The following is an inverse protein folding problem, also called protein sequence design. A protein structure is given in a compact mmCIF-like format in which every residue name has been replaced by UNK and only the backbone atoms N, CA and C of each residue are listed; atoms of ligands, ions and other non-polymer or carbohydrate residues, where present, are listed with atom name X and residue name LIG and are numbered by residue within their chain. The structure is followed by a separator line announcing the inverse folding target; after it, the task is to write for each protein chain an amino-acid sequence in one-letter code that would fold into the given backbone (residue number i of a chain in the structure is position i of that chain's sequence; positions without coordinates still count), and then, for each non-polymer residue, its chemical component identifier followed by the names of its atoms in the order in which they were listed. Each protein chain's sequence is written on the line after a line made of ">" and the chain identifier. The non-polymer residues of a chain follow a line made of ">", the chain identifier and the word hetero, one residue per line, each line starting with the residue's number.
data_IF_113684786508
#
_entry.id   IF_113684786508
#
_cell.length_a   1.000
_cell.length_b   1.000
_cell.length_c   1.000
_cell.angle_alpha   90.00
_cell.angle_beta   90.00
_cell.angle_gamma   90.00
#
_symmetry.space_group_name_H-M   'P 1'
#
loop_
_entity.id
_entity.type
_entity.pdbx_description
1 polymer ?
#
# COMPACT_ATOMS: atom_id res chain seq x y z
N UNK A 1 50.20 46.78 17.76
CA UNK A 1 49.07 46.45 18.27
C UNK A 1 47.84 46.14 16.53
N UNK A 2 48.10 47.20 15.65
CA UNK A 2 47.30 46.96 14.56
C UNK A 2 47.85 45.26 13.89
N UNK A 3 49.33 44.82 13.58
CA UNK A 3 49.39 43.75 13.46
C UNK A 3 48.91 42.79 13.87
N UNK A 4 48.77 42.46 15.04
CA UNK A 4 48.49 41.42 15.64
C UNK A 4 46.71 41.39 15.50
N UNK A 5 45.92 42.24 15.65
CA UNK A 5 44.30 42.95 15.51
C UNK A 5 44.34 41.99 13.94
N UNK A 6 44.96 42.01 12.48
CA UNK A 6 44.69 41.56 11.21
C UNK A 6 45.04 40.54 11.07
N UNK A 7 45.92 40.18 12.20
CA UNK A 7 45.99 38.40 12.00
C UNK A 7 45.52 37.42 12.62
N UNK A 8 44.74 37.81 13.86
CA UNK A 8 43.28 36.92 14.66
C UNK A 8 42.53 36.99 13.71
N UNK A 9 42.04 38.80 12.73
CA UNK A 9 40.67 38.36 11.88
C UNK A 9 41.04 37.42 11.11
N UNK A 10 42.06 37.87 10.39
CA UNK A 10 42.91 36.27 9.14
C UNK A 10 42.27 35.01 9.87
N UNK A 11 42.64 35.19 10.57
CA UNK A 11 42.65 33.10 10.89
C UNK A 11 40.99 32.70 12.02
N UNK A 12 40.27 34.34 12.37
CA UNK A 12 38.91 33.53 12.24
C UNK A 12 37.77 33.28 11.41
N UNK A 13 38.27 34.29 10.67
CA UNK A 13 37.47 34.41 8.69
C UNK A 13 37.52 33.13 8.13
N UNK A 14 39.34 32.44 8.35
CA UNK A 14 39.73 31.24 7.60
C UNK A 14 39.04 30.18 8.10
N UNK A 15 39.03 30.59 9.90
CA UNK A 15 38.53 29.20 10.40
C UNK A 15 37.12 28.85 10.04
N UNK A 16 36.38 29.95 10.14
CA UNK A 16 34.74 30.49 9.99
C UNK A 16 34.37 29.62 8.33
N UNK A 17 35.04 29.70 7.03
CA UNK A 17 34.46 29.46 6.34
C UNK A 17 35.09 27.70 5.36
N UNK A 18 36.00 27.50 7.06
CA UNK A 18 36.21 26.09 6.91
C UNK A 18 35.50 25.06 7.60
N UNK A 19 34.57 25.93 8.39
CA UNK A 19 33.58 25.51 9.06
C UNK A 19 31.88 25.24 8.15
N UNK A 20 32.22 26.55 7.42
CA UNK A 20 30.86 26.38 6.72
C UNK A 20 31.03 25.59 5.66
N UNK A 21 32.63 24.90 5.22
CA UNK A 21 32.65 24.49 3.85
C UNK A 21 32.85 22.99 4.48
N UNK A 22 32.77 22.48 5.72
CA UNK A 22 32.49 21.07 6.39
C UNK A 22 31.28 21.03 6.62
N UNK A 23 30.01 21.96 6.14
CA UNK A 23 28.90 21.48 6.09
C UNK A 23 28.08 21.42 4.44
N UNK A 24 29.44 20.39 3.72
CA UNK A 24 28.81 19.73 2.74
C UNK A 24 27.20 18.93 2.83
N UNK A 25 26.12 19.59 2.94
CA UNK A 25 25.18 19.26 3.15
C UNK A 25 24.84 17.32 2.23
N UNK A 26 25.03 16.93 2.89
CA UNK A 26 24.74 15.38 2.37
C UNK A 26 23.64 15.65 1.49
N UNK A 27 23.36 15.62 0.35
CA UNK A 27 22.44 15.77 -0.61
C UNK A 27 22.51 14.29 -0.70
N UNK A 28 20.99 13.91 -0.39
CA UNK A 28 20.66 12.67 -0.34
C UNK A 28 20.86 12.22 -1.74
N UNK A 29 21.27 11.14 -2.15
CA UNK A 29 20.80 10.52 -3.54
C UNK A 29 19.53 10.66 -3.94
N UNK A 30 18.89 11.66 -4.75
CA UNK A 30 17.90 11.60 -5.66
C UNK A 30 17.67 10.48 -6.57
N UNK A 31 16.70 9.35 -6.08
CA UNK A 31 16.11 8.27 -6.81
C UNK A 31 15.65 8.53 -7.44
N UNK A 32 14.34 9.12 -7.32
CA UNK A 32 13.04 9.56 -7.87
C UNK A 32 12.32 11.29 -7.49
N UNK A 33 11.62 11.63 -8.43
CA UNK A 33 10.74 12.99 -8.44
C UNK A 33 9.41 12.73 -9.03
N UNK A 34 9.17 13.54 -8.64
CA UNK A 34 7.53 13.42 -8.75
C UNK A 34 6.62 12.33 -8.94
N UNK A 35 6.81 11.64 -8.01
CA UNK A 35 6.64 10.53 -7.63
C UNK A 35 6.59 9.90 -6.08
N UNK A 36 5.24 9.04 -5.69
CA UNK A 36 5.97 8.59 -4.09
C UNK A 36 5.27 6.96 -4.43
N UNK A 37 6.25 6.72 -3.61
CA UNK A 37 6.19 5.09 -3.66
C UNK A 37 5.32 5.09 -2.06
N UNK A 38 4.50 4.37 -2.14
CA UNK A 38 3.13 3.70 -1.14
C UNK A 38 3.50 2.73 -1.06
N UNK A 39 3.66 2.41 0.34
CA UNK A 39 4.53 1.08 1.43
C UNK A 39 3.50 0.87 2.06
N UNK A 40 3.10 -0.65 2.14
CA UNK A 40 1.96 -1.45 2.97
C UNK A 40 2.33 -2.53 3.92
N UNK A 41 1.69 -1.93 4.98
CA UNK A 41 2.47 -3.46 6.01
C UNK A 41 0.62 -3.16 6.25
N UNK A 42 0.44 -4.79 7.06
CA UNK A 42 -0.59 -5.20 7.93
C UNK A 42 -0.36 -5.52 9.40
N UNK A 43 -0.07 -6.81 9.98
CA UNK A 43 0.15 -7.38 11.22
C UNK A 43 2.29 -6.85 11.39
N UNK A 44 2.34 -5.90 12.78
CA UNK A 44 3.70 -6.28 13.10
C UNK A 44 3.46 -6.51 14.51
N UNK A 45 3.99 -7.79 14.53
CA UNK A 45 4.46 -8.86 15.76
C UNK A 45 5.76 -9.63 15.44
N UNK A 46 5.85 -10.00 16.96
CA UNK A 46 7.01 -11.24 16.58
C UNK A 46 6.51 -12.37 16.64
N UNK A 47 5.40 -12.50 16.95
CA UNK A 47 4.86 -14.09 16.52
C UNK A 47 4.67 -14.22 14.96
N UNK A 48 4.65 -14.73 13.87
CA UNK A 48 4.59 -14.94 12.55
C UNK A 48 3.11 -15.47 12.66
N UNK A 49 1.78 -14.69 12.26
CA UNK A 49 0.37 -15.32 11.99
C UNK A 49 -0.17 -15.93 10.53
N UNK A 50 0.91 -14.96 9.58
CA UNK A 50 0.50 -15.08 8.16
C UNK A 50 1.77 -14.48 7.45
N UNK A 51 1.56 -14.90 6.20
CA UNK A 51 2.20 -14.08 5.11
C UNK A 51 2.37 -12.50 5.43
N UNK A 52 1.65 -11.61 6.34
CA UNK A 52 1.33 -10.54 6.21
C UNK A 52 2.27 -9.51 7.04
N UNK A 53 2.54 -10.94 8.40
CA UNK A 53 3.13 -10.50 9.78
C UNK A 53 4.68 -10.46 9.09
N UNK A 54 5.13 -9.29 9.85
CA UNK A 54 6.16 -8.49 9.72
C UNK A 54 6.98 -8.56 11.26
N UNK A 55 7.99 -8.73 11.95
CA UNK A 55 8.62 -8.83 13.40
C UNK A 55 8.97 -7.26 13.76
N UNK A 56 8.90 -6.69 14.69
CA UNK A 56 9.38 -5.34 15.16
C UNK A 56 10.10 -5.23 14.98
N UNK A 57 11.65 -5.73 14.94
CA UNK A 57 12.83 -5.68 14.87
C UNK A 57 13.14 -5.52 12.92
N UNK A 58 12.37 -6.30 12.44
CA UNK A 58 12.46 -6.19 11.24
C UNK A 58 11.68 -4.54 9.95
N UNK A 59 10.60 -4.46 10.92
CA UNK A 59 10.07 -3.36 10.47
C UNK A 59 10.68 -2.35 10.59
N UNK A 60 11.11 -2.28 12.13
CA UNK A 60 12.17 -0.95 12.46
C UNK A 60 13.70 -0.88 11.50
N UNK A 61 13.93 -1.90 10.88
CA UNK A 61 15.29 -2.36 10.43
C UNK A 61 14.63 -1.61 8.78
N UNK A 62 13.78 -2.04 8.11
CA UNK A 62 13.37 -1.30 6.87
C UNK A 62 13.29 -0.07 7.00
N UNK A 63 12.48 0.63 8.07
CA UNK A 63 12.45 1.63 8.24
C UNK A 63 13.50 2.82 8.32
N UNK A 64 14.05 2.16 9.25
CA UNK A 64 15.86 2.86 9.39
C UNK A 64 16.75 3.32 7.69
N UNK A 65 16.56 1.95 7.34
CA UNK A 65 17.54 1.87 6.02
C UNK A 65 16.75 2.59 5.34
N UNK A 66 15.56 2.84 4.98
CA UNK A 66 14.74 3.90 4.23
C UNK A 66 15.45 5.07 4.09
N UNK A 67 15.24 5.54 6.04
CA UNK A 67 15.89 6.55 5.92
C UNK A 67 17.02 7.02 5.47
N UNK A 68 17.95 6.15 6.01
CA UNK A 68 19.88 6.02 5.67
C UNK A 68 19.91 6.42 3.96
N UNK A 69 19.00 5.44 2.96
CA UNK A 69 18.97 6.09 1.77
C UNK A 69 18.32 7.19 1.25
N UNK A 70 17.78 8.09 2.33
CA UNK A 70 17.10 9.22 1.93
C UNK A 70 15.64 9.85 1.74
N UNK A 71 15.10 8.53 1.78
CA UNK A 71 13.69 8.19 1.51
C UNK A 71 13.33 9.53 2.40
N UNK A 72 11.81 10.32 1.75
CA UNK A 72 11.20 10.93 2.83
C UNK A 72 10.10 10.88 2.90
N UNK A 73 9.62 10.26 4.19
CA UNK A 73 8.51 9.74 4.82
C UNK A 73 7.26 11.45 4.52
N UNK A 74 6.22 11.03 4.08
CA UNK A 74 5.54 11.76 4.14
C UNK A 74 3.99 11.50 4.27
N UNK A 75 3.10 12.83 5.36
CA UNK A 75 1.95 12.32 5.67
C UNK A 75 0.89 12.29 4.38
N UNK A 76 -0.08 11.49 4.54
CA UNK A 76 -1.44 11.64 4.17
C UNK A 76 -1.99 12.58 3.26
N UNK A 77 -2.17 13.54 4.20
CA UNK A 77 -2.40 15.48 4.13
C UNK A 77 -1.37 15.94 2.40
N UNK A 78 -0.03 15.73 2.98
CA UNK A 78 0.93 16.02 2.18
C UNK A 78 0.47 15.13 0.31
N UNK A 79 0.61 13.75 0.74
CA UNK A 79 0.33 12.68 -0.40
C UNK A 79 -0.93 13.38 -1.00
N UNK A 80 -1.97 13.61 -0.42
CA UNK A 80 -3.23 14.35 -1.07
C UNK A 80 -3.27 15.50 -2.17
N UNK A 81 -2.11 16.40 -0.59
CA UNK A 81 -1.28 17.70 -2.28
C UNK A 81 -1.00 17.45 -3.00
N UNK A 82 0.18 16.79 -2.78
CA UNK A 82 0.64 16.27 -4.39
C UNK A 82 -0.36 15.87 -5.33
N UNK A 83 -1.02 15.10 -4.59
CA UNK A 83 -2.27 14.20 -6.26
C UNK A 83 -3.13 15.25 -6.78
N UNK A 84 -2.91 16.61 -5.87
CA UNK A 84 -4.04 17.76 -6.08
C UNK A 84 -2.97 18.87 -6.82
N UNK A 85 -1.74 18.79 -7.43
CA UNK A 85 -0.59 19.38 -8.03
C UNK A 85 0.03 20.06 -7.00
N UNK A 86 0.00 19.79 -5.96
CA UNK A 86 1.09 20.60 -4.61
C UNK A 86 2.88 20.16 -5.09
N UNK A 87 3.46 20.24 -4.41
CA UNK A 87 4.70 19.67 -3.84
C UNK A 87 4.68 18.37 -3.55
N UNK A 88 5.88 17.82 -4.17
CA UNK A 88 6.29 16.51 -3.15
C UNK A 88 7.89 16.44 -2.62
N UNK A 89 8.37 16.07 -1.70
CA UNK A 89 9.80 16.28 -1.98
C UNK A 89 10.20 14.90 -2.30
N UNK A 90 11.18 14.98 -3.36
CA UNK A 90 12.35 13.97 -3.93
C UNK A 90 12.65 12.57 -2.86
N UNK A 91 12.20 11.77 -3.48
CA UNK A 91 12.24 10.14 -2.68
C UNK A 91 10.92 9.89 -2.02
N UNK A 92 10.13 10.56 -2.06
CA UNK A 92 8.72 10.50 -1.14
C UNK A 92 8.09 9.43 -0.55
N UNK A 93 7.93 8.47 0.37
CA UNK A 93 7.52 8.00 0.90
C UNK A 93 6.08 7.92 1.58
N UNK A 94 4.83 6.77 1.53
CA UNK A 94 3.77 7.07 2.24
C UNK A 94 3.78 5.58 2.84
N UNK A 95 3.52 5.95 4.60
CA UNK A 95 3.36 4.06 5.04
C UNK A 95 2.06 4.34 5.34
N UNK A 96 1.30 2.81 4.93
CA UNK A 96 -0.03 2.71 5.41
C UNK A 96 -0.09 1.06 5.52
N UNK A 97 -1.28 0.71 6.45
CA UNK A 97 -0.81 -0.47 7.51
C UNK A 97 -2.82 -0.82 7.05
N UNK A 98 -2.86 -1.79 6.76
CA UNK A 98 -4.16 -2.20 6.56
C UNK A 98 -4.77 -3.24 8.14
N UNK A 99 -6.44 -3.51 8.09
CA UNK A 99 -6.89 -4.13 8.78
C UNK A 99 -7.33 -3.42 10.07
N UNK A 100 -6.23 -2.34 10.42
CA UNK A 100 -6.37 -1.82 11.89
C UNK A 100 -6.77 -2.83 12.94
N UNK A 101 -5.17 -3.88 13.07
CA UNK A 101 -4.72 -4.47 14.22
C UNK A 101 -4.51 -3.52 15.23
N UNK A 102 -4.45 -4.34 16.69
CA UNK A 102 -3.94 -3.61 17.77
C UNK A 102 -2.62 -4.13 17.81
N UNK A 103 -1.66 -4.60 17.06
CA UNK A 103 -0.44 -4.20 16.74
C UNK A 103 0.14 -3.08 16.21
N UNK A 104 -0.83 -2.20 15.60
CA UNK A 104 -0.86 -1.09 14.83
C UNK A 104 -0.08 -0.39 16.03
N UNK A 105 -1.02 0.04 17.39
CA UNK A 105 -0.67 0.97 18.27
C UNK A 105 0.34 0.29 19.64
N UNK A 106 0.54 -1.26 19.19
CA UNK A 106 1.25 -1.38 20.30
C UNK A 106 2.67 -1.66 20.13
N UNK A 107 2.88 -2.04 18.73
CA UNK A 107 4.22 -2.43 18.27
C UNK A 107 4.95 -1.71 17.01
N UNK A 108 3.96 -0.90 15.99
CA UNK A 108 4.41 -0.08 14.92
C UNK A 108 4.45 1.25 15.51
N UNK A 109 3.21 1.92 16.11
CA UNK A 109 3.20 3.13 16.78
C UNK A 109 4.43 3.39 17.53
N UNK A 110 4.37 2.80 18.35
CA UNK A 110 6.22 3.49 19.28
C UNK A 110 7.14 3.30 18.23
N UNK A 111 7.75 2.42 16.94
CA UNK A 111 8.32 2.37 16.37
C UNK A 111 8.35 3.54 15.49
N UNK A 112 7.46 3.93 14.86
CA UNK A 112 7.12 5.19 13.91
C UNK A 112 7.27 6.41 14.70
N UNK A 113 6.86 6.45 15.97
CA UNK A 113 7.16 7.84 16.86
C UNK A 113 8.51 7.67 16.85
N UNK A 114 9.34 7.14 17.48
CA UNK A 114 10.62 7.11 17.81
C UNK A 114 11.91 8.01 16.37
N UNK A 115 11.17 7.27 15.01
CA UNK A 115 11.76 7.64 14.10
C UNK A 115 11.06 8.72 13.39
N UNK A 116 10.17 9.07 14.01
CA UNK A 116 9.34 10.55 13.68
C UNK A 116 8.88 10.35 12.32
N UNK A 117 7.99 9.55 11.89
CA UNK A 117 7.63 8.30 10.91
C UNK A 117 6.23 8.80 10.58
N UNK A 118 5.30 9.47 9.73
CA UNK A 118 4.17 9.80 9.35
C UNK A 118 3.61 8.13 9.29
N UNK A 119 2.48 7.93 9.54
CA UNK A 119 1.69 6.50 8.84
C UNK A 119 0.21 6.69 9.04
N UNK A 120 -0.53 5.83 8.31
CA UNK A 120 -2.19 5.46 7.70
C UNK A 120 -2.38 4.56 7.98
N UNK A 121 -2.97 4.07 9.02
CA UNK A 121 -3.75 2.67 9.08
C UNK A 121 -5.18 2.61 8.46
N UNK A 122 -5.51 1.79 7.65
CA UNK A 122 -7.11 1.32 7.18
C UNK A 122 -7.74 0.55 8.12
N UNK A 123 -8.35 0.91 8.79
CA UNK A 123 -9.27 0.14 9.96
C UNK A 123 -10.41 -0.31 9.14
N UNK A 124 -10.63 -2.09 9.73
CA UNK A 124 -12.14 -2.41 9.64
C UNK A 124 -12.74 -1.74 10.45
N UNK A 125 -13.75 -1.34 10.04
CA UNK A 125 -14.68 -0.64 12.09
C UNK A 125 -15.60 -1.22 12.53
N UNK A 126 -15.88 -2.02 11.99
CA UNK A 126 -16.34 -3.20 12.71
C UNK A 126 -16.01 -3.58 13.72
N UNK A 127 -14.58 -4.17 13.77
CA UNK A 127 -13.72 -4.68 14.45
C UNK A 127 -13.37 -3.88 15.56
N UNK A 128 -13.11 -2.53 15.19
CA UNK A 128 -12.97 -1.44 15.98
C UNK A 128 -14.07 -1.52 17.45
N UNK A 129 -15.08 -1.55 16.98
CA UNK A 129 -16.03 -1.64 18.28
C UNK A 129 -16.22 -2.74 18.99
N UNK A 130 -15.69 -4.01 18.47
CA UNK A 130 -15.54 -5.15 19.56
C UNK A 130 -13.94 -5.74 19.24
N UNK A 131 -12.97 -4.99 19.67
CA UNK A 131 -11.86 -5.44 19.75
C UNK A 131 -11.46 -6.76 19.58
N UNK A 132 -11.84 -7.33 20.28
CA UNK A 132 -11.16 -9.08 21.04
C UNK A 132 -12.66 -10.05 20.09
N UNK A 133 -12.94 -8.88 19.20
CA UNK A 133 -13.93 -10.74 18.50
C UNK A 133 -13.32 -11.20 17.55
N UNK A 134 -12.17 -10.62 16.83
CA UNK A 134 -11.43 -10.61 15.77
C UNK A 134 -10.61 -11.89 16.13
N UNK A 135 -9.80 -13.13 14.81
CA UNK A 135 -8.83 -14.07 15.67
C UNK A 135 -7.46 -13.31 15.43
N UNK A 136 -6.81 -12.38 15.39
CA UNK A 136 -6.30 -11.07 15.24
C UNK A 136 -7.24 -9.70 16.10
N UNK A 137 -6.49 -9.54 17.53
CA UNK A 137 -7.03 -8.37 17.83
C UNK A 137 -7.20 -6.99 17.28
N UNK A 138 -8.12 -6.05 17.14
CA UNK A 138 -8.33 -4.97 16.38
C UNK A 138 -8.14 -3.83 17.10
N UNK A 139 -7.71 -2.60 16.99
CA UNK A 139 -7.53 -1.55 17.31
C UNK A 139 -8.94 -1.23 18.45
N UNK A 140 -9.00 -0.48 19.18
CA UNK A 140 -10.08 -0.01 20.54
C UNK A 140 -10.08 1.64 19.53
N UNK A 141 -11.23 2.16 19.92
CA UNK A 141 -11.30 3.61 19.60
C UNK A 141 -10.79 4.54 20.42
N UNK A 142 -10.87 3.99 21.21
CA UNK A 142 -9.92 4.75 22.44
C UNK A 142 -8.15 5.22 22.18
N UNK A 143 -7.70 3.61 21.67
CA UNK A 143 -6.32 3.84 21.20
C UNK A 143 -6.01 4.28 19.81
N UNK A 144 -7.01 4.38 18.87
CA UNK A 144 -6.96 5.42 17.48
C UNK A 144 -7.00 6.71 18.09
N UNK A 145 -7.92 7.56 19.17
CA UNK A 145 -8.43 8.53 19.77
C UNK A 145 -6.73 9.34 20.62
N UNK A 146 -6.25 8.40 21.30
CA UNK A 146 -4.69 8.52 21.66
C UNK A 146 -4.00 8.83 20.48
N UNK A 147 -3.71 8.03 19.89
CA UNK A 147 -2.57 8.20 18.57
C UNK A 147 -2.80 9.37 18.00
N UNK A 148 -4.58 9.78 17.53
CA UNK A 148 -4.32 11.13 16.78
C UNK A 148 -4.37 12.09 17.81
N UNK A 149 -4.40 12.22 19.42
CA UNK A 149 -4.30 12.80 19.88
C UNK A 149 -2.58 13.33 20.23
N UNK A 150 -1.59 12.33 20.56
CA UNK A 150 -0.42 13.06 20.64
C UNK A 150 0.47 13.40 19.31
N UNK A 151 -0.53 12.55 18.07
CA UNK A 151 0.71 13.47 17.03
C UNK A 151 -0.70 13.47 15.67
N UNK A 152 -0.79 14.56 15.68
CA UNK A 152 -1.92 14.81 14.95
C UNK A 152 -1.44 15.35 13.54
N UNK A 153 -2.23 14.37 12.63
CA UNK A 153 -2.15 14.83 11.41
C UNK A 153 -0.63 13.39 10.81
N UNK A 154 0.05 13.24 11.80
CA UNK A 154 1.24 12.14 11.37
C UNK A 154 0.43 11.02 11.32
N UNK A 155 -0.21 10.56 12.19
CA UNK A 155 -0.76 9.65 12.24
C UNK A 155 -2.58 9.44 11.96
N UNK A 156 -2.71 8.94 11.23
CA UNK A 156 -4.24 8.67 10.71
C UNK A 156 -4.80 7.41 11.11
N UNK A 157 -6.07 7.68 11.03
CA UNK A 157 -6.75 6.10 10.59
C UNK A 157 -8.04 6.49 9.64
N UNK A 158 -7.87 5.68 8.35
CA UNK A 158 -8.72 5.62 7.47
C UNK A 158 -9.57 4.68 7.46
N UNK A 159 -10.69 4.42 6.10
CA UNK A 159 -11.58 2.95 5.66
C UNK A 159 -10.86 2.14 5.15
N UNK A 160 -11.07 1.14 5.60
CA UNK A 160 -10.67 -0.57 5.64
C UNK A 160 -11.95 -1.29 5.18
N UNK A 161 -13.37 -0.87 4.75
CA UNK A 161 -14.86 -1.10 5.12
C UNK A 161 -15.47 -0.41 6.30
N UNK A 162 -17.07 -0.83 6.86
CA UNK A 162 -17.35 -1.30 7.98
C UNK A 162 -17.36 -2.99 8.27
N UNK A 163 -17.57 -3.83 7.18
CA UNK A 163 -18.32 -5.02 7.30
C UNK A 163 -18.21 -5.77 6.15
N UNK A 164 -16.89 -5.03 5.18
CA UNK A 164 -17.24 -6.06 3.96
C UNK A 164 -15.48 -6.20 3.67
N UNK A 165 -15.00 -6.81 4.62
CA UNK A 165 -13.71 -6.96 4.71
C UNK A 165 -14.03 -8.93 4.72
N UNK A 166 -14.68 -9.34 4.33
CA UNK A 166 -14.79 -11.03 4.16
C UNK A 166 -15.47 -11.39 2.99
N UNK A 167 -15.22 -12.88 1.93
CA UNK A 167 -15.47 -13.42 1.07
C UNK A 167 -16.71 -14.13 1.61
N UNK A 168 -17.65 -14.22 0.26
CA UNK A 168 -19.14 -15.18 0.42
C UNK A 168 -18.47 -16.07 -1.16
N UNK A 169 -19.09 -17.25 -1.06
CA UNK A 169 -18.63 -18.10 -2.14
C UNK A 169 -17.23 -17.94 -3.20
N UNK A 170 -15.94 -17.25 -2.28
CA UNK A 170 -14.54 -17.09 -2.72
C UNK A 170 -14.65 -15.60 -3.46
N UNK A 171 -15.69 -14.73 -3.62
CA UNK A 171 -15.74 -13.39 -3.52
C UNK A 171 -16.04 -12.54 -2.34
N UNK A 172 -14.81 -11.66 -2.92
CA UNK A 172 -14.96 -10.57 -2.20
C UNK A 172 -16.24 -9.75 -1.84
N UNK A 173 -17.21 -9.40 -0.58
CA UNK A 173 -18.15 -8.74 -0.13
C UNK A 173 -18.77 -7.49 -0.74
N UNK A 174 -17.51 -6.91 -1.11
CA UNK A 174 -17.14 -5.21 -1.35
C UNK A 174 -17.21 -5.47 -3.19
N UNK A 175 -16.98 -6.62 -3.98
CA UNK A 175 -17.54 -6.56 -5.25
C UNK A 175 -18.44 -8.02 -5.60
N UNK A 176 -18.93 -8.42 -4.50
CA UNK A 176 -19.91 -9.87 -4.92
C UNK A 176 -21.32 -9.01 -4.29
N UNK A 177 -23.02 -9.98 -6.10
CA UNK A 177 -23.86 -9.65 -5.76
C UNK A 177 -24.14 -11.06 -4.45
N UNK A 178 -24.85 -10.47 -3.47
CA UNK A 178 -25.49 -11.46 -2.63
C UNK A 178 -26.63 -12.44 -3.08
N UNK A 179 -26.68 -12.93 -2.56
CA UNK A 179 -28.04 -13.84 -3.00
C UNK A 179 -29.43 -13.37 -1.27
N UNK A 180 -30.13 -12.73 -1.88
CA UNK A 180 -31.21 -12.39 -0.71
C UNK A 180 -32.07 -13.67 -0.34
N UNK A 181 -32.73 -13.09 1.33
CA UNK A 181 -33.78 -14.51 1.82
C UNK A 181 -34.58 -14.63 0.93
N UNK A 182 -34.92 -13.97 -0.24
CA UNK A 182 -36.19 -13.88 -0.88
C UNK A 182 -35.71 -15.07 -2.36
N UNK A 183 -34.63 -15.69 -2.20
CA UNK A 183 -34.12 -16.43 -3.44
C UNK A 183 -33.61 -15.98 -4.37
N UNK A 184 -33.52 -14.30 -4.57
CA UNK A 184 -33.34 -13.64 -5.56
C UNK A 184 -31.99 -12.82 -5.21
N UNK A 185 -31.68 -13.21 -6.47
CA UNK A 185 -29.72 -11.99 -6.88
C UNK A 185 -30.25 -10.52 -6.38
N UNK A 186 -29.24 -9.72 -5.79
CA UNK A 186 -28.76 -8.72 -5.09
C UNK A 186 -29.24 -7.74 -6.56
N UNK A 187 -29.94 -6.89 -6.80
CA UNK A 187 -29.95 -5.94 -7.83
C UNK A 187 -28.49 -4.69 -7.56
N UNK A 188 -28.29 -4.12 -8.66
CA UNK A 188 -27.44 -3.56 -9.31
C UNK A 188 -27.82 -2.18 -7.47
N UNK A 189 -28.94 -1.59 -7.45
CA UNK A 189 -29.44 -0.32 -6.70
C UNK A 189 -28.92 -0.99 -5.01
N UNK A 190 -29.56 -1.89 -5.18
CA UNK A 190 -29.67 -2.94 -3.37
C UNK A 190 -27.94 -2.75 -3.18
N UNK A 191 -26.73 -3.59 -4.23
CA UNK A 191 -25.44 -3.69 -4.26
C UNK A 191 -24.72 -2.17 -3.99
N UNK A 192 -25.21 -1.09 -5.16
CA UNK A 192 -24.89 0.10 -4.35
C UNK A 192 -25.29 0.94 -3.31
N UNK A 193 -26.40 0.83 -2.65
CA UNK A 193 -26.88 1.28 -1.89
C UNK A 193 -26.47 0.05 -0.52
N UNK A 194 -25.81 -0.68 -0.39
CA UNK A 194 -25.37 -1.98 0.42
C UNK A 194 -23.83 -1.37 0.60
N UNK A 195 -23.04 -1.05 -0.53
CA UNK A 195 -21.35 -0.37 -0.39
C UNK A 195 -21.47 0.79 0.25
N UNK A 196 -22.67 1.83 -0.32
CA UNK A 196 -22.80 3.27 0.00
C UNK A 196 -22.94 2.96 1.77
N UNK A 197 -24.00 1.86 2.47
CA UNK A 197 -24.07 2.21 3.80
C UNK A 197 -23.26 1.72 4.44
N UNK A 198 -22.17 0.51 4.03
CA UNK A 198 -21.35 0.28 4.52
C UNK A 198 -20.30 1.62 4.98
N UNK A 199 -19.61 2.13 3.53
CA UNK A 199 -18.74 2.68 3.73
C UNK A 199 -19.28 3.92 4.82
N UNK A 200 -20.46 4.64 4.64
CA UNK A 200 -21.04 5.76 5.61
C UNK A 200 -20.95 5.31 7.15
N UNK A 201 -21.24 4.07 7.19
CA UNK A 201 -21.24 3.46 8.17
C UNK A 201 -19.80 3.77 8.88
N UNK A 202 -18.44 3.31 8.41
CA UNK A 202 -17.39 3.46 8.57
C UNK A 202 -16.50 4.61 8.47
N UNK A 203 -17.05 5.80 7.80
CA UNK A 203 -16.97 6.80 8.15
C UNK A 203 -17.05 7.46 9.40
N UNK A 204 -18.73 7.17 9.57
CA UNK A 204 -19.36 7.72 10.90
C UNK A 204 -18.96 7.47 11.87
N UNK A 205 -18.25 5.83 11.89
CA UNK A 205 -17.43 5.90 13.29
C UNK A 205 -16.15 5.85 13.60
N UNK A 206 -15.32 6.08 12.52
CA UNK A 206 -14.25 7.08 13.16
C UNK A 206 -14.24 8.75 12.52
N UNK A 207 -15.01 9.52 12.39
CA UNK A 207 -15.17 10.70 12.46
C UNK A 207 -15.15 11.20 14.22
N UNK A 208 -15.86 10.29 14.95
CA UNK A 208 -15.91 10.38 16.04
C UNK A 208 -14.80 10.33 17.33
N UNK A 209 -13.75 9.56 16.37
CA UNK A 209 -12.43 9.62 17.25
C UNK A 209 -11.28 10.61 16.23
N UNK A 210 -11.72 10.57 15.11
CA UNK A 210 -10.68 11.65 14.08
C UNK A 210 -11.34 12.53 13.76
N UNK A 211 -10.01 13.47 13.71
CA UNK A 211 -11.23 15.29 13.39
C UNK A 211 -10.26 14.99 11.98
N UNK A 212 -9.68 14.60 11.32
CA UNK A 212 -9.25 14.52 10.30
C UNK A 212 -10.50 14.39 9.12
N UNK A 213 -10.90 14.49 7.79
CA UNK A 213 -11.38 14.16 6.89
C UNK A 213 -11.35 12.56 6.81
N UNK A 214 -12.33 11.56 6.44
CA UNK A 214 -12.86 10.25 6.55
C UNK A 214 -12.99 10.24 4.82
N UNK A 215 -12.24 10.14 3.94
CA UNK A 215 -12.25 10.15 2.52
C UNK A 215 -11.72 9.50 1.93
N UNK A 216 -10.72 8.51 2.64
CA UNK A 216 -9.37 7.46 2.27
C UNK A 216 -9.92 6.17 2.72
N UNK A 217 -9.52 5.46 1.65
CA UNK A 217 -10.00 3.44 1.83
C UNK A 217 -8.93 2.86 0.99
N UNK A 218 -8.10 1.60 1.50
CA UNK A 218 -7.74 0.82 0.97
C UNK A 218 -8.95 -0.48 0.57
N UNK A 219 -8.94 -1.29 -0.30
CA UNK A 219 -9.67 -2.29 -0.94
C UNK A 219 -9.79 -3.54 -0.07
N UNK A 220 -10.48 -3.88 0.07
CA UNK A 220 -10.09 -5.56 1.15
C UNK A 220 -9.57 -6.53 -0.01
N UNK A 221 -8.60 -7.22 0.32
CA UNK A 221 -7.43 -7.90 -0.61
C UNK A 221 -7.54 -7.01 -1.96
N UNK A 222 -7.39 -6.07 -1.65
CA UNK A 222 -6.85 -5.20 -3.37
C UNK A 222 -8.00 -5.59 -3.98
N UNK A 223 -9.17 -6.29 -3.68
CA UNK A 223 -10.59 -6.70 -5.13
C UNK A 223 -11.48 -5.47 -4.93
N UNK A 224 -11.28 -4.81 -6.21
CA UNK A 224 -12.26 -3.92 -6.53
C UNK A 224 -12.72 -4.28 -7.90
N UNK A 225 -14.18 -3.57 -8.21
CA UNK A 225 -14.38 -3.12 -9.87
C UNK A 225 -14.87 -1.77 -10.02
N UNK A 226 -15.33 -1.54 -11.43
CA UNK A 226 -15.99 -0.28 -11.25
C UNK A 226 -16.80 0.35 -10.39
N UNK A 227 -18.12 -0.63 -10.34
CA UNK A 227 -19.57 -0.26 -9.58
C UNK A 227 -19.15 -0.05 -7.81
N UNK A 228 -18.04 -1.37 -7.70
CA UNK A 228 -17.77 -0.88 -6.38
C UNK A 228 -16.55 0.94 -6.40
N UNK A 229 -16.08 0.99 -6.79
CA UNK A 229 -15.41 2.36 -6.49
C UNK A 229 -16.13 3.63 -7.02
N UNK A 230 -17.24 3.35 -7.90
CA UNK A 230 -18.55 4.36 -8.31
C UNK A 230 -19.25 4.55 -6.90
N UNK A 231 -19.50 3.04 -6.26
CA UNK A 231 -20.49 3.70 -5.20
C UNK A 231 -19.81 4.14 -4.03
N UNK A 232 -18.34 3.71 -3.52
CA UNK A 232 -17.21 4.26 -2.80
C UNK A 232 -16.82 5.92 -2.68
N UNK A 233 -17.14 6.26 -3.82
CA UNK A 233 -16.76 7.37 -4.35
C UNK A 233 -18.23 8.40 -3.93
N UNK A 234 -19.42 7.80 -4.29
CA UNK A 234 -20.68 8.23 -4.37
C UNK A 234 -20.97 8.61 -2.63
N UNK A 235 -20.73 7.64 -1.71
CA UNK A 235 -20.53 7.75 -0.33
C UNK A 235 -19.43 8.35 0.28
N UNK A 236 -18.45 9.21 -0.36
CA UNK A 236 -17.55 10.45 -0.15
C UNK A 236 -16.05 9.36 -0.30
N UNK A 237 -15.70 8.75 -0.55
CA UNK A 237 -14.18 8.33 -0.57
C UNK A 237 -13.70 8.61 -2.37
N UNK A 238 -12.70 9.36 -1.89
CA UNK A 238 -12.06 10.09 -2.55
C UNK A 238 -10.30 9.62 -3.43
N UNK A 239 -10.06 8.82 -2.11
CA UNK A 239 -8.78 8.16 -2.26
C UNK A 239 -8.91 6.98 -1.90
N UNK A 240 -8.49 5.91 -2.69
CA UNK A 240 -8.38 4.25 -2.72
C UNK A 240 -7.73 3.91 -3.10
N UNK A 241 -7.05 2.66 -2.15
CA UNK A 241 -5.36 2.23 -2.22
C UNK A 241 -5.77 0.81 -2.77
N UNK A 242 -4.93 0.44 -3.61
CA UNK A 242 -4.69 -1.16 -3.96
C UNK A 242 -3.75 -2.00 -3.67
N UNK A 243 -3.26 -3.41 -4.15
CA UNK A 243 -2.10 -3.41 -3.74
C UNK A 243 -1.52 -3.84 -4.97
N UNK A 244 -2.11 -3.40 -5.77
CA UNK A 244 -1.44 -2.91 -7.18
C UNK A 244 0.32 -2.34 -7.30
N UNK A 245 1.38 -3.30 -7.18
CA UNK A 245 2.69 -2.72 -7.32
C UNK A 245 2.68 -1.32 -8.62
N UNK A 246 3.47 -0.31 -7.68
CA UNK A 246 3.66 1.29 -8.48
C UNK A 246 4.28 1.93 -7.50
N UNK A 247 4.77 3.36 -8.33
CA UNK A 247 4.73 4.58 -8.13
C UNK A 247 3.31 5.43 -8.08
N UNK A 248 2.80 5.97 -7.34
CA UNK A 248 2.24 6.86 -7.22
C UNK A 248 2.67 8.06 -8.11
N UNK A 249 1.69 8.49 -9.19
CA UNK A 249 2.49 10.43 -10.07
C UNK A 249 1.51 11.46 -9.72
N UNK A 250 1.40 11.77 -10.71
CA UNK A 250 0.22 13.35 -10.52
C UNK A 250 -1.02 12.40 -11.63
N UNK A 251 -1.12 11.29 -12.48
CA UNK A 251 -1.50 10.93 -13.44
C UNK A 251 -2.66 9.86 -12.95
N UNK A 252 -1.92 9.63 -11.35
CA UNK A 252 -2.88 8.49 -10.98
C UNK A 252 -3.66 8.47 -10.85
N UNK A 253 -4.81 7.18 -10.93
CA UNK A 253 -5.93 7.05 -10.46
C UNK A 253 -6.28 7.41 -9.07
N UNK A 254 -6.91 8.18 -9.17
CA UNK A 254 -7.40 8.54 -6.83
C UNK A 254 -7.99 7.21 -6.72
N UNK A 255 -9.12 6.46 -7.10
CA UNK A 255 -9.52 5.59 -6.79
C UNK A 255 -9.16 4.51 -7.09
N UNK A 256 -7.53 4.29 -7.77
CA UNK A 256 -6.60 3.03 -7.56
C UNK A 256 -5.09 3.25 -7.62
N UNK A 257 -4.96 3.62 -6.24
CA UNK A 257 -3.54 4.52 -5.75
C UNK A 257 -2.82 2.93 -5.41
N UNK A 258 -1.59 2.72 -6.31
CA UNK A 258 -0.35 1.49 -6.27
C UNK A 258 0.03 1.51 -5.32
N UNK A 259 0.80 0.49 -4.18
CA UNK A 259 0.89 0.00 -3.24
C UNK A 259 1.80 -0.47 -3.54
N UNK A 260 3.74 -0.77 -2.54
CA UNK A 260 4.52 -1.48 -2.63
C UNK A 260 4.28 -2.83 -1.12
N UNK A 261 4.28 -3.97 -1.35
CA UNK A 261 4.15 -4.56 -0.16
C UNK A 261 5.71 -4.63 0.54
N UNK A 262 4.92 -4.30 1.49
CA UNK A 262 6.46 -4.32 2.71
C UNK A 262 6.37 -4.74 4.57
N UNK A 263 5.13 -5.70 4.21
CA UNK A 263 4.63 -6.14 5.17
C UNK A 263 5.03 -8.35 5.54
N UNK A 264 5.52 -8.25 4.55
CA UNK A 264 5.93 -9.46 4.21
C UNK A 264 7.58 -10.11 5.72
N UNK A 265 7.64 -11.36 6.12
CA UNK A 265 8.41 -11.42 7.17
C UNK A 265 9.72 -12.01 6.36
N UNK A 266 10.08 -11.89 5.34
CA UNK A 266 11.18 -12.25 4.24
C UNK A 266 11.37 -10.99 3.53
N UNK A 267 10.84 -9.86 3.31
CA UNK A 267 10.87 -8.48 2.91
C UNK A 267 12.17 -7.93 3.92
N UNK A 268 13.36 -7.96 3.28
CA UNK A 268 14.78 -7.52 3.92
C UNK A 268 14.65 -5.88 3.79
N UNK A 269 15.52 -5.29 4.32
CA UNK A 269 15.13 -3.87 4.42
C UNK A 269 16.31 -3.70 2.60
N UNK A 270 16.94 -4.02 2.07
CA UNK A 270 17.76 -4.06 0.77
C UNK A 270 16.45 -4.73 -0.29
N UNK A 271 15.97 -5.80 -0.25
CA UNK A 271 14.57 -6.20 -0.76
C UNK A 271 13.42 -5.14 -1.40
N UNK A 272 13.29 -4.39 -0.55
CA UNK A 272 12.06 -3.82 -0.27
C UNK A 272 12.49 -2.48 -0.88
N UNK A 273 13.66 -1.64 -0.38
CA UNK A 273 14.72 -0.83 -1.33
C UNK A 273 14.46 -0.80 -2.70
N UNK A 274 14.95 -1.95 -3.23
CA UNK A 274 15.17 -3.01 -4.45
C UNK A 274 13.82 -2.67 -4.93
N UNK A 275 13.03 -3.11 -4.34
CA UNK A 275 11.12 -3.21 -4.96
C UNK A 275 10.75 -1.95 -4.98
N UNK A 276 10.94 -0.81 -4.58
CA UNK A 276 10.88 0.48 -4.63
C UNK A 276 11.73 1.04 -6.08
N UNK A 277 12.58 0.92 -5.79
CA UNK A 277 13.59 1.03 -7.23
C UNK A 277 13.07 0.31 -8.44
N UNK A 278 12.57 -0.55 -8.48
CA UNK A 278 12.21 -1.39 -9.57
C UNK A 278 11.05 -0.78 -10.49
N UNK A 279 9.86 -0.34 -8.79
CA UNK A 279 8.94 0.63 -9.87
C UNK A 279 9.04 1.41 -10.19
N UNK A 280 9.71 2.49 -9.88
CA UNK A 280 10.84 3.40 -10.61
C UNK A 280 10.84 3.36 -11.78
N UNK A 281 11.78 2.57 -12.64
CA UNK A 281 12.00 1.88 -13.96
C UNK A 281 10.56 1.27 -14.29
N UNK A 282 9.57 0.69 -13.56
CA UNK A 282 8.29 0.52 -14.39
C UNK A 282 7.56 1.83 -14.76
N UNK A 283 7.61 3.04 -14.48
CA UNK A 283 6.92 4.24 -14.50
C UNK A 283 7.44 4.66 -16.10
N UNK A 284 8.60 4.42 -16.80
CA UNK A 284 9.30 5.14 -18.15
C UNK A 284 8.64 3.90 -18.57
N UNK A 285 8.31 2.92 -18.39
CA UNK A 285 7.38 1.51 -19.23
C UNK A 285 6.26 1.38 -19.15
N UNK A 286 5.82 1.72 -19.72
CA UNK A 286 4.14 1.82 -20.24
C UNK A 286 3.19 0.83 -19.26
N UNK A 287 2.59 1.46 -18.66
CA UNK A 287 1.55 1.01 -17.49
C UNK A 287 0.87 -0.39 -17.44
N UNK A 288 0.94 -0.52 -19.06
CA UNK A 288 -0.06 -1.90 -18.99
C UNK A 288 0.50 -3.02 -18.66
N UNK A 289 1.94 -3.19 -18.17
CA UNK A 289 2.90 -4.95 -17.97
C UNK A 289 3.36 -4.62 -16.93
N UNK A 290 2.79 -5.42 -15.92
CA UNK A 290 3.61 -5.74 -14.46
C UNK A 290 4.19 -6.93 -14.21
N UNK A 291 5.25 -7.21 -13.66
CA UNK A 291 5.80 -8.09 -13.46
C UNK A 291 5.35 -9.23 -12.78
N UNK A 292 5.12 -10.32 -13.16
CA UNK A 292 3.77 -11.41 -13.29
C UNK A 292 4.22 -12.04 -11.64
N UNK A 293 5.38 -12.24 -11.33
CA UNK A 293 5.84 -12.65 -10.17
C UNK A 293 5.27 -12.35 -9.16
N UNK A 294 6.05 -10.51 -9.34
CA UNK A 294 5.42 -9.51 -7.89
C UNK A 294 4.10 -9.61 -7.53
N UNK A 295 3.06 -9.34 -8.93
CA UNK A 295 1.75 -9.60 -8.64
C UNK A 295 1.28 -10.42 -8.15
N UNK A 296 1.45 -11.27 -8.60
CA UNK A 296 0.81 -12.90 -7.59
C UNK A 296 1.41 -13.06 -6.50
N UNK A 297 2.68 -12.71 -5.83
CA UNK A 297 3.34 -13.03 -4.64
C UNK A 297 2.94 -12.00 -3.85
N UNK A 298 2.57 -11.13 -4.14
CA UNK A 298 1.68 -9.68 -3.21
C UNK A 298 0.16 -10.08 -2.90
N UNK A 299 -0.18 -11.06 -3.56
CA UNK A 299 -1.65 -12.07 -2.90
C UNK A 299 -1.28 -12.78 -2.60
N UNK A 300 -0.58 -13.79 -2.55
CA UNK A 300 0.01 -14.93 -1.76
C UNK A 300 -0.34 -15.72 -2.35
N UNK A 301 -0.04 -15.77 -3.70
CA UNK A 301 -0.01 -17.07 -4.87
C UNK A 301 1.73 -17.07 -5.05
N UNK A 302 1.55 -18.17 -6.12
CA UNK A 302 3.44 -18.71 -6.56
C UNK A 302 3.25 -18.51 -7.85
N UNK A 303 4.45 -18.55 -8.55
CA UNK A 303 5.00 -18.48 -9.93
C UNK A 303 6.05 -19.19 -10.11
N UNK A 304 5.87 -20.23 -10.50
CA UNK A 304 7.12 -20.72 -11.16
C UNK A 304 7.53 -20.92 -13.06
N UNK A 305 8.26 -21.79 -13.09
CA UNK A 305 8.26 -22.12 -14.49
C UNK A 305 8.17 -24.01 -15.09
N UNK A 306 8.06 -24.22 -15.32
CA UNK A 306 7.30 -25.79 -15.16
C UNK A 306 8.50 -26.54 -16.70
N UNK A 307 8.11 -27.16 -16.33
CA UNK A 307 9.48 -28.02 -18.10
C UNK A 307 9.13 -28.27 -19.72
N UNK A 308 8.31 -27.71 -19.57
CA UNK A 308 8.03 -27.32 -20.48
C UNK A 308 8.08 -25.79 -21.17
N UNK A 309 8.12 -24.38 -19.79
CA UNK A 309 8.57 -23.42 -20.62
C UNK A 309 7.66 -22.31 -19.95
N UNK A 310 6.51 -23.37 -19.20
CA UNK A 310 5.32 -22.70 -19.20
C UNK A 310 5.23 -21.89 -17.72
N UNK A 311 4.89 -21.04 -17.86
CA UNK A 311 4.40 -19.79 -16.81
C UNK A 311 3.21 -20.38 -15.64
N UNK A 312 3.52 -21.10 -14.85
CA UNK A 312 2.90 -21.39 -13.68
C UNK A 312 2.29 -21.02 -12.79
N UNK A 313 1.15 -20.32 -12.98
CA UNK A 313 0.75 -19.51 -12.11
C UNK A 313 -0.41 -20.38 -10.64
N UNK A 314 0.13 -20.54 -9.32
CA UNK A 314 -0.46 -20.97 -8.26
C UNK A 314 -1.38 -19.91 -7.24
N UNK A 315 -2.35 -19.47 -7.11
CA UNK A 315 -3.62 -19.03 -6.32
C UNK A 315 -4.69 -19.70 -5.27
N UNK A 316 -4.73 -19.48 -4.54
CA UNK A 316 -5.52 -20.39 -3.50
C UNK A 316 -6.10 -21.69 -4.15
N UNK A 317 -5.12 -22.64 -4.42
CA UNK A 317 -5.30 -24.12 -4.78
C UNK A 317 -5.11 -24.21 -6.10
N UNK A 318 -5.77 -23.07 -6.90
CA UNK A 318 -6.24 -23.21 -8.07
C UNK A 318 -4.73 -23.38 -8.82
N UNK A 319 -4.48 -23.73 -10.04
CA UNK A 319 -3.49 -23.85 -11.04
C UNK A 319 -3.67 -23.10 -12.98
N UNK A 320 -2.79 -21.96 -13.21
CA UNK A 320 -2.86 -21.64 -14.26
C UNK A 320 -1.51 -21.92 -15.24
N UNK A 321 -1.88 -21.78 -16.64
CA UNK A 321 -0.36 -22.01 -17.17
C UNK A 321 -0.87 -21.26 -18.37
N UNK A 322 -0.12 -20.12 -18.54
CA UNK A 322 0.18 -19.54 -19.28
C UNK A 322 1.75 -19.84 -20.65
N UNK A 323 1.31 -19.79 -21.91
CA UNK A 323 2.97 -19.59 -22.76
C UNK A 323 3.31 -18.31 -22.58
N UNK A 324 4.61 -18.13 -22.82
CA UNK A 324 5.17 -16.48 -23.33
C UNK A 324 4.46 -16.82 -24.99
N UNK A 325 4.36 -14.91 -25.33
CA UNK A 325 3.82 -14.68 -26.32
C UNK A 325 2.30 -14.80 -26.63
N UNK A 326 1.94 -16.34 -25.68
CA UNK A 326 0.24 -16.23 -26.11
C UNK A 326 -0.67 -15.68 -24.90
N UNK A 327 -1.77 -15.50 -25.73
CA UNK A 327 -3.11 -15.28 -25.14
C UNK A 327 -3.93 -15.85 -24.10
N UNK A 328 -3.12 -17.77 -24.40
CA UNK A 328 -4.16 -18.53 -24.19
C UNK A 328 -3.52 -18.87 -22.78
N UNK A 329 -4.56 -18.95 -21.77
CA UNK A 329 -4.25 -19.78 -20.21
C UNK A 329 -4.86 -20.38 -20.26
N UNK A 330 -4.17 -22.02 -19.55
CA UNK A 330 -4.71 -23.25 -19.44
C UNK A 330 -5.18 -23.22 -18.15
N UNK A 331 -6.56 -23.68 -17.25
CA UNK A 331 -6.81 -23.65 -16.23
C UNK A 331 -7.63 -24.68 -16.37
N UNK A 332 -7.17 -26.15 -15.27
CA UNK A 332 -7.73 -27.33 -15.51
C UNK A 332 -7.73 -28.07 -16.83
N UNK A 333 -8.60 -28.34 -17.57
CA UNK A 333 -8.91 -28.82 -18.51
C UNK A 333 -9.90 -27.67 -19.73
N UNK A 334 -9.65 -26.60 -19.29
CA UNK A 334 -10.54 -25.19 -19.74
C UNK A 334 -9.05 -24.42 -20.56
N UNK A 335 -9.39 -23.52 -21.10
CA UNK A 335 -8.53 -22.67 -22.12
C UNK A 335 -9.83 -21.31 -21.92
N UNK A 336 -9.03 -20.23 -21.16
CA UNK A 336 -9.00 -18.73 -21.16
C UNK A 336 -8.10 -18.06 -21.96
N UNK A 337 -8.87 -16.92 -22.15
CA UNK A 337 -8.33 -15.83 -22.72
C UNK A 337 -8.35 -14.33 -22.82
N UNK A 338 -6.37 -14.10 -22.27
CA UNK A 338 -6.42 -12.62 -21.97
C UNK A 338 -6.51 -11.68 -22.90
N UNK A 339 -6.55 -10.48 -22.44
CA UNK A 339 -6.56 -9.77 -23.33
C UNK A 339 -5.67 -8.69 -24.25
N UNK A 340 -4.05 -9.32 -23.34
CA UNK A 340 -2.88 -9.33 -23.91
C UNK A 340 -1.77 -10.09 -23.69
N UNK A 341 -0.93 -10.73 -24.50
CA UNK A 341 -0.32 -11.77 -23.94
C UNK A 341 0.93 -11.38 -23.11
N UNK A 342 0.96 -12.64 -21.90
CA UNK A 342 2.17 -12.51 -21.52
C UNK A 342 3.61 -12.06 -22.24
N UNK A 343 4.51 -11.57 -22.04
CA UNK A 343 5.77 -11.11 -22.36
C UNK A 343 7.22 -11.92 -21.38
N UNK A 344 7.88 -12.17 -21.71
CA UNK A 344 9.29 -12.56 -21.08
C UNK A 344 10.31 -11.37 -21.43
N UNK A 345 10.99 -10.48 -20.51
CA UNK A 345 11.70 -9.42 -20.96
C UNK A 345 13.05 -9.48 -20.14
N UNK A 346 13.97 -9.94 -20.47
CA UNK A 346 15.52 -10.17 -19.69
C UNK A 346 15.16 -11.15 -18.83
N UNK A 347 14.74 -12.66 -18.82
CA UNK A 347 13.71 -13.57 -18.22
C UNK A 347 13.03 -13.39 -16.65
N UNK A 348 11.94 -11.96 -16.97
CA UNK A 348 11.25 -11.92 -16.05
C UNK A 348 9.88 -12.25 -17.20
N UNK A 349 8.71 -12.42 -16.26
CA UNK A 349 7.46 -12.56 -17.22
C UNK A 349 6.78 -11.08 -16.89
N UNK A 350 5.97 -10.60 -17.86
CA UNK A 350 5.16 -9.39 -17.58
C UNK A 350 3.84 -9.58 -18.54
N UNK A 351 2.67 -9.43 -17.74
CA UNK A 351 1.32 -9.38 -17.93
C UNK A 351 0.52 -8.12 -17.56
N UNK A 352 -0.58 -7.63 -18.28
CA UNK A 352 -1.52 -6.92 -17.66
C UNK A 352 -2.21 -7.17 -16.39
N UNK A 353 -2.26 -6.38 -15.52
CA UNK A 353 -3.01 -6.42 -14.42
C UNK A 353 -4.14 -6.78 -14.52
N UNK A 354 -4.86 -5.86 -14.95
CA UNK A 354 -6.57 -6.46 -15.50
C UNK A 354 -6.35 -7.66 -16.07
N UNK A 355 -6.07 -8.38 -17.20
CA UNK A 355 -5.59 -9.99 -17.16
C UNK A 355 -5.42 -11.09 -15.94
N UNK A 356 -4.86 -10.45 -15.28
CA UNK A 356 -4.10 -11.35 -14.16
C UNK A 356 -5.69 -11.62 -13.30
N UNK A 357 -5.60 -10.37 -12.78
CA UNK A 357 -6.62 -10.04 -11.89
C UNK A 357 -8.04 -10.96 -12.00
N UNK A 358 -8.45 -10.44 -13.30
CA UNK A 358 -9.57 -11.50 -13.64
C UNK A 358 -9.50 -13.24 -13.87
N UNK A 359 -8.01 -13.62 -14.11
CA UNK A 359 -7.81 -14.89 -14.14
C UNK A 359 -8.33 -15.41 -12.31
N UNK A 360 -7.60 -15.19 -11.64
CA UNK A 360 -7.42 -15.06 -9.96
C UNK A 360 -8.79 -14.67 -9.59
N UNK A 361 -9.27 -13.90 -10.10
CA UNK A 361 -10.71 -13.61 -8.81
C UNK A 361 -11.90 -14.09 -9.83
N UNK A 362 -11.87 -13.60 -10.69
CA UNK A 362 -13.05 -14.00 -11.94
C UNK A 362 -13.23 -15.45 -12.59
N UNK A 363 -12.96 -16.37 -12.17
CA UNK A 363 -12.39 -17.53 -13.32
C UNK A 363 -12.79 -19.01 -12.28
#
# INVERSE_FOLDING_TARGET
>A
MIKFFVRSLFVTIIGLTLLVSSLSAYQPNTMYREQVAVIMYHHVDDTIQSSGTITVDLFQRQLTYLQQQGYQFITLDQFKQYLAGGPVPDNAVLVTFDDGYESFYSNAYPVLSQLNIPAVNFAITKDTLNPQASYIPAMSQQQIAEMITVAPGRIEVQCHTHALHDKVDGQALLTARLDLDSGKRESEEDYRQRIMADTRTCRSVLEQVNPSPIDSLAYPFGIYDRDAAEALQSAGIEYAFTIAPGMATRQTDRLAIPRINAGGPYISPAKLHKSIQNQIQAVHHNYDRIPLREMVENWGGEVAEDSEGLIVIRYEGREWKLRPGSRTVLHQNNSLTIGQPVQVIEGKAYARWSDIEKLLFES
#
